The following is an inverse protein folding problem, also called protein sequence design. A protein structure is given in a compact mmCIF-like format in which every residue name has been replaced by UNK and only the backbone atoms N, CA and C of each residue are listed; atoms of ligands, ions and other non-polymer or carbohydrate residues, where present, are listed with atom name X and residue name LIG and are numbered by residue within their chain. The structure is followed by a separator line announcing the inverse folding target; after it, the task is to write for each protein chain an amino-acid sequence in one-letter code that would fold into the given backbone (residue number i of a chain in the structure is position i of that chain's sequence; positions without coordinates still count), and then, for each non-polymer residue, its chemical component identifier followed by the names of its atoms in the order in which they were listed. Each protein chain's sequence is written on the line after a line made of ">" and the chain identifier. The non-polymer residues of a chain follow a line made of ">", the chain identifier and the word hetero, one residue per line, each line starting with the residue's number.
data_IF_978330532680
#
_entry.id   IF_978330532680
#
_cell.length_a   1.000
_cell.length_b   1.000
_cell.length_c   1.000
_cell.angle_alpha   90.00
_cell.angle_beta   90.00
_cell.angle_gamma   90.00
#
_symmetry.space_group_name_H-M   'P 1'
#
loop_
_entity.id
_entity.type
_entity.pdbx_description
1 polymer ?
#
# COMPACT_ATOMS: atom_id res chain seq x y z
N UNK A 1 -9.76 -20.19 -19.19
CA UNK A 1 -9.10 -21.32 -18.15
C UNK A 1 -10.91 -21.04 -17.07
N UNK A 2 -11.20 -21.94 -17.35
CA UNK A 2 -12.07 -22.15 -15.84
C UNK A 2 -11.83 -23.57 -15.30
N UNK A 3 -11.81 -23.85 -13.88
CA UNK A 3 -11.77 -24.89 -13.25
C UNK A 3 -12.61 -24.71 -12.53
N UNK A 4 -13.47 -25.28 -12.23
CA UNK A 4 -14.56 -26.04 -12.15
C UNK A 4 -14.42 -27.06 -10.70
N UNK A 5 -14.91 -27.48 -9.68
CA UNK A 5 -14.86 -27.95 -8.68
C UNK A 5 -15.33 -28.04 -7.55
N UNK A 6 -16.41 -27.83 -7.88
CA UNK A 6 -18.23 -27.40 -6.34
C UNK A 6 -17.72 -28.31 -5.48
N UNK A 7 -17.82 -27.26 -4.25
CA UNK A 7 -18.74 -27.45 -2.78
C UNK A 7 -19.00 -25.96 -2.35
N UNK A 8 -20.43 -25.52 -1.97
CA UNK A 8 -20.71 -24.65 -2.03
C UNK A 8 -20.17 -24.31 0.02
N UNK A 9 -19.60 -23.63 0.65
CA UNK A 9 -19.06 -23.52 1.93
C UNK A 9 -18.35 -22.70 2.49
N UNK A 10 -16.70 -23.42 1.94
CA UNK A 10 -15.31 -22.85 2.40
C UNK A 10 -14.71 -22.27 1.61
N UNK A 11 -14.13 -20.83 1.56
CA UNK A 11 -12.84 -20.79 0.57
C UNK A 11 -11.65 -21.60 0.77
N UNK A 12 -11.67 -23.13 0.27
CA UNK A 12 -10.25 -24.02 0.66
C UNK A 12 -9.27 -23.72 0.08
N UNK A 13 -9.13 -22.42 -0.51
CA UNK A 13 -8.14 -22.15 -1.14
C UNK A 13 -7.77 -22.34 -2.65
N UNK A 14 -7.16 -22.07 -3.40
CA UNK A 14 -6.34 -22.23 -4.42
C UNK A 14 -5.20 -22.91 -4.33
N UNK A 15 -5.02 -24.42 -4.84
CA UNK A 15 -3.95 -25.16 -4.75
C UNK A 15 -2.68 -24.15 -6.05
N UNK A 16 -2.18 -24.02 -5.83
CA UNK A 16 -0.58 -22.99 -6.02
C UNK A 16 0.82 -23.69 -6.35
N UNK A 17 1.92 -24.08 -7.26
CA UNK A 17 3.45 -24.60 -6.89
C UNK A 17 3.66 -23.12 -6.49
N UNK A 18 4.74 -23.44 -5.70
CA UNK A 18 5.27 -22.53 -4.85
C UNK A 18 6.61 -23.47 -4.66
N UNK A 19 8.04 -22.72 -4.95
CA UNK A 19 8.99 -23.38 -4.44
C UNK A 19 9.47 -25.13 -4.81
N UNK A 20 8.48 -25.50 -5.78
CA UNK A 20 8.19 -26.61 -6.07
C UNK A 20 7.54 -27.70 -5.03
N UNK A 21 6.78 -27.04 -4.18
CA UNK A 21 5.81 -27.70 -3.33
C UNK A 21 4.12 -27.48 -3.79
N UNK A 22 3.12 -27.85 -3.63
CA UNK A 22 2.17 -27.12 -3.70
C UNK A 22 1.58 -27.18 -1.94
N UNK A 23 0.92 -25.76 -2.10
CA UNK A 23 0.34 -24.56 -1.33
C UNK A 23 -1.07 -24.55 -1.82
N UNK A 24 -1.67 -23.61 -0.53
CA UNK A 24 -3.18 -23.39 -0.62
C UNK A 24 -2.78 -21.86 -0.42
N UNK A 25 -3.68 -21.10 -1.49
CA UNK A 25 -3.88 -19.88 -1.27
C UNK A 25 -5.14 -19.42 -1.18
N UNK A 26 -5.93 -18.41 -0.91
CA UNK A 26 -6.84 -17.67 -0.79
C UNK A 26 -6.85 -16.26 -1.16
N UNK A 27 -7.46 -15.81 -1.96
CA UNK A 27 -7.35 -14.35 -2.30
C UNK A 27 -8.67 -13.79 -2.37
N UNK A 28 -8.67 -12.96 -0.71
CA UNK A 28 -10.00 -12.12 -0.41
C UNK A 28 -9.79 -10.45 -0.75
N UNK A 29 -8.70 -10.24 -1.57
CA UNK A 29 -8.67 -9.01 -1.76
C UNK A 29 -10.03 -8.19 -1.99
N UNK A 30 -9.80 -7.07 -2.01
CA UNK A 30 -11.60 -6.67 -2.94
C UNK A 30 -10.67 -4.25 -3.41
N UNK A 31 -10.85 -4.38 -4.30
CA UNK A 31 -10.92 -3.54 -4.78
C UNK A 31 -11.85 -2.05 -3.94
N UNK A 32 -11.08 -1.06 -3.40
CA UNK A 32 -11.30 0.32 -3.04
C UNK A 32 -12.07 -0.18 -1.60
N UNK A 33 -11.43 -1.54 -1.09
CA UNK A 33 -11.64 -2.07 0.26
C UNK A 33 -10.96 -0.95 1.51
N UNK A 34 -11.77 -0.77 2.44
CA UNK A 34 -11.56 0.39 3.52
C UNK A 34 -10.81 -0.83 4.59
N UNK A 35 -9.83 -0.62 5.88
CA UNK A 35 -9.58 -0.84 6.97
C UNK A 35 -10.64 -1.69 7.42
N UNK A 36 -11.76 -1.08 7.82
CA UNK A 36 -12.97 -1.18 8.42
C UNK A 36 -14.28 -2.61 7.65
N UNK A 37 -13.78 -2.53 6.04
CA UNK A 37 -14.34 -3.44 5.10
C UNK A 37 -13.62 -4.72 5.31
N UNK A 38 -11.98 -4.51 5.34
CA UNK A 38 -11.23 -5.85 5.06
C UNK A 38 -11.77 -6.38 6.98
N UNK A 39 -12.16 -5.17 8.27
CA UNK A 39 -11.66 -6.33 9.54
C UNK A 39 -13.52 -6.96 8.94
N UNK A 40 -15.03 -6.01 8.94
CA UNK A 40 -15.77 -6.71 8.68
C UNK A 40 -15.97 -8.00 7.63
N UNK A 41 -15.30 -8.19 6.84
CA UNK A 41 -15.97 -8.80 5.21
C UNK A 41 -14.98 -9.79 4.76
N UNK A 42 -13.71 -9.24 5.07
CA UNK A 42 -12.38 -10.28 4.91
C UNK A 42 -12.02 -11.05 5.87
N UNK A 43 -11.72 -10.27 7.28
CA UNK A 43 -11.24 -11.39 8.53
C UNK A 43 -12.14 -12.42 8.62
N UNK A 44 -13.16 -12.75 8.62
CA UNK A 44 -14.07 -13.62 8.91
C UNK A 44 -13.77 -14.82 7.73
N UNK A 45 -13.46 -14.16 6.84
CA UNK A 45 -13.20 -15.84 5.78
C UNK A 45 -11.57 -15.97 6.05
N UNK A 46 -10.82 -15.79 6.48
CA UNK A 46 -9.69 -16.03 6.54
C UNK A 46 -9.22 -17.28 7.02
N UNK A 47 -8.76 -18.60 6.55
CA UNK A 47 -9.16 -19.57 7.37
C UNK A 47 -8.40 -19.81 8.40
N UNK A 48 -8.21 -20.36 9.76
CA UNK A 48 -7.57 -20.94 10.68
C UNK A 48 -6.11 -21.46 10.93
N UNK A 49 -6.22 -21.94 9.95
CA UNK A 49 -4.68 -22.71 9.30
C UNK A 49 -3.48 -21.83 8.68
N UNK A 50 -4.40 -20.35 8.04
CA UNK A 50 -3.34 -19.73 7.11
C UNK A 50 -1.83 -19.84 7.95
N UNK A 51 -0.63 -19.92 7.45
CA UNK A 51 0.55 -19.63 7.69
C UNK A 51 1.17 -18.32 7.54
N UNK A 52 1.09 -17.53 6.54
CA UNK A 52 1.34 -16.38 6.18
C UNK A 52 -0.52 -15.96 5.40
N UNK A 53 -0.40 -14.38 5.47
CA UNK A 53 -1.17 -13.39 5.34
C UNK A 53 -0.27 -12.22 5.27
N UNK A 54 -0.68 -11.69 3.37
CA UNK A 54 0.14 -10.54 2.84
C UNK A 54 -1.16 -9.68 2.94
N UNK A 55 -0.29 -7.72 3.43
CA UNK A 55 -1.65 -7.05 3.45
C UNK A 55 -1.44 -6.00 3.02
N UNK A 56 -2.25 -5.34 2.12
CA UNK A 56 -2.01 -4.19 1.61
C UNK A 56 -3.65 -3.59 1.61
N UNK A 57 -3.39 -2.08 2.79
CA UNK A 57 -4.73 -1.36 3.16
C UNK A 57 -4.58 -0.11 3.19
N UNK A 58 -5.17 0.95 3.84
CA UNK A 58 -5.54 2.24 3.82
C UNK A 58 -5.18 3.70 2.92
N UNK A 59 -5.16 2.85 2.03
CA UNK A 59 -5.26 3.65 0.91
C UNK A 59 -6.23 4.50 0.40
N UNK A 60 -7.54 3.79 0.75
CA UNK A 60 -8.79 3.88 0.14
C UNK A 60 -9.55 4.69 1.43
N UNK A 61 -9.14 4.64 2.75
CA UNK A 61 -9.06 5.53 3.92
C UNK A 61 -8.98 6.31 3.74
N UNK A 62 -7.10 7.43 3.69
CA UNK A 62 -7.10 8.32 3.35
C UNK A 62 -7.84 8.73 2.04
N UNK A 63 -8.11 8.12 0.85
CA UNK A 63 -9.27 8.74 0.20
C UNK A 63 -7.56 8.99 -1.26
N UNK A 64 -6.66 8.52 -1.11
CA UNK A 64 -5.88 8.67 -2.13
C UNK A 64 -6.01 9.42 -3.50
N UNK A 65 -7.03 7.83 -4.19
CA UNK A 65 -7.65 8.43 -5.23
C UNK A 65 -8.05 10.02 -5.59
N UNK A 66 -8.76 10.92 -4.51
CA UNK A 66 -9.49 11.94 -4.13
C UNK A 66 -8.32 12.53 -4.09
N UNK A 67 -7.60 12.55 -4.14
CA UNK A 67 -5.71 13.14 -3.43
C UNK A 67 -5.11 13.45 -5.14
N UNK A 68 -5.18 12.49 -5.73
CA UNK A 68 -4.83 12.61 -7.21
C UNK A 68 -5.61 13.07 -8.32
N UNK A 69 -7.39 12.72 -8.27
CA UNK A 69 -7.47 13.69 -8.92
C UNK A 69 -7.96 15.32 -8.27
N UNK A 70 -7.52 15.56 -7.39
CA UNK A 70 -7.79 16.96 -7.05
C UNK A 70 -6.38 17.95 -7.43
N UNK A 71 -5.40 16.85 -7.30
CA UNK A 71 -4.01 17.20 -7.65
C UNK A 71 -3.91 17.31 -9.66
N UNK A 72 -4.59 16.42 -10.27
CA UNK A 72 -4.46 16.43 -11.39
C UNK A 72 -5.51 18.08 -12.27
N UNK A 73 -6.41 17.90 -11.30
CA UNK A 73 -7.13 19.57 -11.38
C UNK A 73 -6.74 20.27 -11.44
N UNK A 74 -5.68 20.75 -10.41
CA UNK A 74 -5.33 22.48 -9.89
C UNK A 74 -4.78 22.47 -8.86
N UNK A 75 -3.56 23.18 -9.08
CA UNK A 75 -2.60 23.21 -7.85
C UNK A 75 -2.60 23.72 -5.96
N UNK A 76 -3.49 24.42 -5.68
CA UNK A 76 -4.33 24.63 -5.19
C UNK A 76 -5.46 24.43 -4.88
N UNK A 77 -6.39 22.91 -5.46
CA UNK A 77 -6.58 21.59 -5.28
C UNK A 77 -6.21 20.68 -4.44
N UNK A 78 -5.02 20.56 -5.01
CA UNK A 78 -4.25 19.50 -4.82
C UNK A 78 -3.31 19.43 -3.00
N UNK A 79 -3.31 20.71 -2.75
CA UNK A 79 -2.72 21.19 -1.56
C UNK A 79 -3.77 21.21 -0.39
N UNK A 80 -5.19 21.13 -0.47
CA UNK A 80 -5.95 21.21 0.40
C UNK A 80 -6.41 19.39 0.08
N UNK A 81 -6.44 18.93 -0.57
CA UNK A 81 -6.57 17.17 -0.61
C UNK A 81 -5.47 16.61 0.24
N UNK A 82 -4.38 17.27 -0.21
CA UNK A 82 -3.21 16.18 0.53
C UNK A 82 -3.48 16.54 2.37
N UNK A 83 -3.47 18.12 2.45
CA UNK A 83 -3.76 17.99 3.93
C UNK A 83 -5.27 17.34 4.79
N UNK A 84 -6.34 16.89 3.67
CA UNK A 84 -7.04 16.38 4.53
C UNK A 84 -6.91 14.99 4.55
N UNK A 85 -6.27 14.38 3.41
CA UNK A 85 -5.58 13.15 3.53
C UNK A 85 -4.47 12.94 4.80
N UNK A 86 -3.79 13.79 5.20
CA UNK A 86 -3.08 13.87 6.29
C UNK A 86 -3.44 13.73 7.83
N UNK A 87 -4.51 13.98 7.69
CA UNK A 87 -5.86 14.55 9.01
C UNK A 87 -5.70 13.32 9.08
N UNK A 88 -6.51 12.17 8.57
CA UNK A 88 -7.08 11.05 8.13
C UNK A 88 -5.81 9.88 8.60
N UNK A 89 -4.31 10.29 8.34
CA UNK A 89 -3.26 9.41 8.70
C UNK A 89 -3.07 8.92 10.37
N UNK A 90 -3.86 10.85 11.51
CA UNK A 90 -3.71 9.99 12.02
C UNK A 90 -4.37 8.84 13.12
N UNK A 91 -5.74 8.71 12.68
CA UNK A 91 -6.43 7.38 13.01
C UNK A 91 -6.32 6.11 12.54
N UNK A 92 -5.31 6.47 11.61
CA UNK A 92 -5.67 4.82 10.83
C UNK A 92 -4.46 4.01 11.50
N UNK A 93 -3.78 4.58 12.26
CA UNK A 93 -2.39 3.51 13.06
C UNK A 93 -3.13 2.72 13.88
N UNK A 94 -4.47 3.16 14.72
CA UNK A 94 -4.95 2.66 15.78
C UNK A 94 -6.25 1.20 14.79
N UNK A 95 -6.60 2.02 13.81
CA UNK A 95 -7.37 1.00 12.94
C UNK A 95 -6.87 -0.30 12.30
N UNK A 96 -5.68 0.25 12.08
CA UNK A 96 -4.62 -0.46 11.57
C UNK A 96 -4.19 -1.84 12.30
N UNK A 97 -3.94 -1.34 13.65
CA UNK A 97 -3.74 -1.83 15.25
C UNK A 97 -4.90 -2.99 15.54
N UNK A 98 -6.14 -2.33 15.14
CA UNK A 98 -7.23 -3.86 15.58
C UNK A 98 -7.46 -4.47 14.36
N UNK A 99 -7.35 -4.30 13.51
CA UNK A 99 -7.16 -4.98 12.36
C UNK A 99 -6.01 -6.15 11.88
N UNK A 100 -5.08 -5.95 12.43
CA UNK A 100 -4.29 -7.17 13.06
C UNK A 100 -4.20 -8.08 13.83
N UNK A 101 -4.60 -7.09 15.11
CA UNK A 101 -5.21 -8.06 16.26
C UNK A 101 -6.33 -9.16 15.68
N UNK A 102 -7.10 -8.46 15.35
CA UNK A 102 -8.22 -9.20 14.59
C UNK A 102 -7.83 -10.60 14.05
N UNK A 103 -6.85 -10.29 12.75
CA UNK A 103 -6.42 -11.10 11.74
C UNK A 103 -5.37 -12.31 12.57
N UNK A 104 -4.81 -11.84 13.82
CA UNK A 104 -4.00 -12.51 14.65
C UNK A 104 -5.16 -13.55 15.31
N UNK A 105 -6.07 -13.09 15.95
CA UNK A 105 -6.94 -13.75 16.38
C UNK A 105 -7.69 -14.91 15.48
N UNK A 106 -8.12 -14.22 14.16
CA UNK A 106 -8.42 -15.38 13.64
C UNK A 106 -7.40 -16.93 12.80
N UNK A 107 -6.53 -16.17 12.29
CA UNK A 107 -5.18 -16.86 12.32
C UNK A 107 -4.27 -16.83 13.23
N UNK A 108 -3.76 -17.55 14.09
CA UNK A 108 -2.89 -17.26 15.44
C UNK A 108 -1.21 -17.81 14.86
N UNK A 109 -1.55 -19.31 14.24
CA UNK A 109 -0.12 -19.27 13.67
C UNK A 109 0.45 -18.56 12.43
N UNK A 110 -0.68 -17.44 11.67
CA UNK A 110 -0.21 -16.68 10.51
C UNK A 110 0.82 -15.86 10.93
N UNK A 111 1.77 -15.78 9.75
CA UNK A 111 2.65 -14.49 9.79
C UNK A 111 2.32 -13.01 9.42
N UNK A 112 2.05 -12.23 9.65
CA UNK A 112 1.49 -11.09 8.80
C UNK A 112 2.54 -10.32 8.36
N UNK A 113 2.24 -10.07 6.45
CA UNK A 113 3.07 -9.08 6.22
C UNK A 113 2.25 -7.95 6.13
N UNK A 114 2.82 -7.30 6.42
CA UNK A 114 2.33 -5.92 5.91
C UNK A 114 2.99 -5.10 5.23
N UNK A 115 1.95 -4.81 3.55
CA UNK A 115 2.94 -4.22 2.76
C UNK A 115 2.84 -2.83 2.25
N UNK A 116 3.80 -2.14 1.78
CA UNK A 116 3.21 -0.48 1.55
C UNK A 116 3.17 -0.36 0.71
N UNK A 117 3.01 0.83 -0.07
CA UNK A 117 2.55 1.20 -1.34
C UNK A 117 4.03 1.67 -2.15
N UNK A 118 4.22 1.28 -3.36
CA UNK A 118 5.09 1.66 -4.21
C UNK A 118 5.30 3.33 -4.07
N UNK A 119 6.62 3.70 -4.17
CA UNK A 119 6.68 5.49 -4.39
C UNK A 119 6.40 5.89 -5.68
N UNK A 120 5.27 6.19 -6.49
CA UNK A 120 5.07 6.99 -7.60
C UNK A 120 5.33 8.21 -8.14
N UNK A 121 5.95 8.83 -7.41
CA UNK A 121 6.55 10.22 -8.01
C UNK A 121 7.79 10.06 -7.22
N UNK A 122 8.02 11.01 -8.46
CA UNK A 122 9.34 11.46 -8.16
C UNK A 122 10.00 13.00 -8.14
N UNK A 123 10.42 13.35 -7.74
CA UNK A 123 10.57 15.03 -7.66
C UNK A 123 11.84 15.63 -8.78
N UNK A 124 12.14 14.24 -9.78
CA UNK A 124 13.46 14.64 -10.54
C UNK A 124 13.01 15.00 -11.80
N UNK A 125 11.43 15.77 -12.12
CA UNK A 125 11.35 16.00 -13.67
C UNK A 125 10.95 17.49 -13.63
N UNK A 126 11.63 17.82 -12.51
CA UNK A 126 11.04 19.62 -12.18
C UNK A 126 12.43 20.27 -12.46
N UNK A 127 13.64 19.38 -12.35
CA UNK A 127 14.91 19.86 -12.45
C UNK A 127 15.42 19.98 -13.10
N UNK A 128 15.52 21.44 -13.84
CA UNK A 128 15.97 21.87 -14.83
C UNK A 128 14.94 22.08 -16.06
N UNK A 129 13.53 22.17 -16.01
CA UNK A 129 12.58 22.33 -17.12
C UNK A 129 11.01 23.08 -16.24
N UNK A 130 11.37 24.17 -16.39
CA UNK A 130 10.24 25.08 -15.65
C UNK A 130 8.61 24.59 -16.90
N UNK A 131 8.70 23.82 -17.29
CA UNK A 131 7.50 23.66 -18.56
C UNK A 131 6.24 22.65 -17.85
N UNK A 132 6.43 22.09 -16.58
CA UNK A 132 5.50 21.15 -16.13
C UNK A 132 4.49 21.77 -14.69
N UNK A 133 4.28 22.93 -14.72
CA UNK A 133 3.77 23.55 -13.93
C UNK A 133 1.97 22.63 -13.52
N UNK A 134 1.46 21.81 -14.13
CA UNK A 134 0.57 21.30 -13.61
C UNK A 134 -0.28 20.39 -12.27
N UNK A 135 1.25 19.84 -12.02
CA UNK A 135 0.98 19.10 -11.24
C UNK A 135 2.23 19.13 -9.74
N UNK A 136 1.43 19.50 -8.91
CA UNK A 136 2.83 19.68 -7.77
C UNK A 136 3.55 18.49 -7.31
N UNK A 137 4.36 18.12 -8.80
CA UNK A 137 4.87 16.60 -7.62
C UNK A 137 6.13 16.43 -6.59
N UNK A 138 6.59 17.66 -6.11
CA UNK A 138 6.95 17.63 -5.09
C UNK A 138 6.32 17.33 -3.71
N UNK A 139 4.93 17.84 -4.07
CA UNK A 139 4.10 17.72 -3.00
C UNK A 139 3.46 16.18 -2.65
N UNK A 140 3.14 15.62 -3.83
CA UNK A 140 2.56 14.48 -3.84
C UNK A 140 3.55 13.04 -3.79
N UNK A 141 4.72 13.84 -4.13
CA UNK A 141 6.00 12.64 -3.13
C UNK A 141 6.27 13.28 -1.78
N UNK A 142 5.54 13.86 -1.35
CA UNK A 142 5.80 14.48 0.31
C UNK A 142 4.85 13.66 0.70
N UNK A 143 3.68 13.43 0.11
CA UNK A 143 2.34 13.39 0.91
C UNK A 143 2.58 11.58 0.81
N UNK A 144 2.65 10.58 -0.26
CA UNK A 144 3.32 9.44 -0.59
C UNK A 144 4.39 9.02 0.28
N UNK A 145 5.59 9.67 0.91
CA UNK A 145 6.63 9.60 1.56
C UNK A 145 5.56 9.84 3.09
N UNK A 146 5.20 10.42 3.19
CA UNK A 146 4.21 10.57 4.35
C UNK A 146 3.18 9.50 4.81
N UNK A 147 3.00 9.15 3.60
CA UNK A 147 1.70 8.04 4.24
C UNK A 147 2.46 6.52 4.13
N UNK A 148 3.87 6.06 3.58
CA UNK A 148 5.06 5.25 4.22
C UNK A 148 5.38 5.26 5.39
N UNK A 149 5.55 6.54 5.94
CA UNK A 149 5.71 7.23 7.20
C UNK A 149 4.51 6.66 8.27
N UNK A 150 3.52 6.87 7.80
CA UNK A 150 2.84 6.67 8.54
C UNK A 150 2.22 5.23 9.01
N UNK A 151 2.32 4.07 7.55
CA UNK A 151 2.62 3.18 7.76
C UNK A 151 3.64 2.37 8.83
N UNK A 152 4.74 3.02 8.78
CA UNK A 152 6.12 3.01 9.54
C UNK A 152 5.54 2.84 10.81
N UNK A 153 5.24 3.99 11.14
CA UNK A 153 5.22 4.34 12.68
C UNK A 153 3.75 3.52 12.98
N UNK A 154 2.79 3.43 12.72
CA UNK A 154 1.50 2.30 12.97
C UNK A 154 1.93 1.22 13.65
N UNK A 155 2.50 0.14 12.32
CA UNK A 155 3.11 -1.42 12.53
C UNK A 155 4.64 -1.19 12.95
N UNK A 156 5.36 -0.74 13.36
CA UNK A 156 6.63 -0.98 13.88
C UNK A 156 6.80 -0.77 15.32
N UNK A 157 5.78 -0.44 16.75
CA UNK A 157 5.47 -0.75 17.73
C UNK A 157 5.27 -2.25 18.17
N UNK A 158 4.55 -3.24 17.38
CA UNK A 158 3.63 -4.31 17.00
C UNK A 158 4.20 -5.54 16.39
N UNK A 159 5.01 -5.04 15.15
CA UNK A 159 4.60 -6.45 14.21
C UNK A 159 6.04 -6.48 13.74
N UNK A 160 6.56 -7.73 13.68
CA UNK A 160 7.82 -8.08 12.39
C UNK A 160 7.89 -7.69 11.03
N UNK A 161 8.21 -6.48 10.50
CA UNK A 161 8.17 -6.08 9.41
C UNK A 161 9.34 -6.97 9.08
N UNK A 162 9.07 -6.83 7.06
CA UNK A 162 10.50 -7.08 6.54
C UNK A 162 11.39 -6.19 6.89
N UNK A 163 12.83 -6.52 7.13
CA UNK A 163 13.70 -5.53 7.53
C UNK A 163 14.37 -4.76 6.12
N UNK A 164 14.00 -3.41 6.91
CA UNK A 164 15.08 -2.54 5.55
C UNK A 164 15.88 -3.23 4.76
N UNK A 165 17.13 -3.93 5.39
CA UNK A 165 17.92 -4.49 4.67
C UNK A 165 17.23 -5.24 3.56
N UNK A 166 15.70 -5.03 2.98
CA UNK A 166 15.55 -6.00 1.80
C UNK A 166 15.41 -5.17 0.74
N UNK A 167 14.85 -3.73 1.50
CA UNK A 167 15.50 -2.43 0.52
C UNK A 167 16.94 -2.43 0.02
N UNK A 168 16.98 -2.51 -1.65
CA UNK A 168 18.28 -2.51 -2.60
C UNK A 168 18.13 -1.20 -1.88
N UNK A 169 19.44 -0.76 -1.40
CA UNK A 169 20.11 0.35 -1.27
C UNK A 169 19.53 0.88 -3.10
N UNK A 170 18.98 2.30 -2.98
CA UNK A 170 19.36 3.06 -4.49
C UNK A 170 20.83 3.27 -4.71
N UNK A 171 21.12 2.20 -5.08
CA UNK A 171 22.71 2.06 -5.76
C UNK A 171 22.62 1.89 -7.14
N UNK A 172 21.58 2.30 -7.86
CA UNK A 172 21.17 2.03 -9.31
C UNK A 172 21.82 3.44 -10.04
N UNK A 173 22.79 3.04 -10.81
CA UNK A 173 23.42 3.71 -11.82
C UNK A 173 22.74 4.99 -12.24
N UNK A 174 21.52 5.09 -12.04
CA UNK A 174 20.94 6.30 -12.40
C UNK A 174 20.89 7.45 -10.85
N UNK A 175 21.26 7.14 -9.72
CA UNK A 175 21.03 7.70 -8.65
C UNK A 175 22.24 9.00 -8.84
N UNK A 176 23.06 8.85 -10.11
CA UNK A 176 24.53 9.76 -10.45
C UNK A 176 23.58 10.94 -11.09
N UNK A 177 22.93 11.67 -10.61
CA UNK A 177 22.09 12.50 -11.49
C UNK A 177 22.97 13.13 -12.63
N UNK A 178 22.45 12.82 -13.82
CA UNK A 178 22.57 14.02 -14.76
C UNK A 178 21.73 14.79 -14.77
N UNK A 179 21.79 16.02 -14.42
CA UNK A 179 21.40 17.32 -14.76
C UNK A 179 20.53 17.05 -15.77
N UNK A 180 19.06 17.07 -16.15
CA UNK A 180 18.03 17.52 -17.53
C UNK A 180 18.51 18.43 -17.69
N UNK A 181 19.72 18.26 -18.90
CA UNK A 181 19.35 19.46 -19.78
C UNK A 181 18.28 19.41 -20.94
N UNK A 182 17.29 20.46 -20.30
CA UNK A 182 16.07 20.43 -21.79
C UNK A 182 16.54 21.31 -23.08
N UNK A 183 16.74 20.68 -23.63
CA UNK A 183 17.01 21.52 -25.29
C UNK A 183 16.19 22.30 -25.86
N UNK A 184 17.03 23.98 -25.61
CA UNK A 184 16.31 24.94 -25.74
C UNK A 184 15.55 24.91 -27.43
N UNK A 185 14.34 26.08 -27.96
CA UNK A 185 13.80 25.41 -29.35
C UNK A 185 14.76 25.44 -30.28
#
# INVERSE_FOLDING_TARGET
>A
MSLAGDEPGAFDGVRVPLAGQWNRAAFLASSGATIDEVLMKQVPKVPESANQITLTVGGNDVGFMTVAQACAEAPSRCQGAILAAADKLGDMGADLGLLITALKTQAPKATIFVTGYPQIFQPSLTEGCPALPLIPLDALYAADSAGDGALRRSIWPTHAVVPAALRSPATHPRDANPTPQCGAP
#
